data_IF_677757158756
#
_entry.id   IF_677757158756
#
_cell.length_a   1.000
_cell.length_b   1.000
_cell.length_c   1.000
_cell.angle_alpha   90.00
_cell.angle_beta   90.00
_cell.angle_gamma   90.00
#
_symmetry.space_group_name_H-M   'P 1'
#
loop_
_entity.id
_entity.type
_entity.pdbx_description
1 polymer ?
#
# COMPACT_ATOMS: atom_id res chain seq x y z
N UNK A 1 0.33 12.78 -22.84
CA UNK A 1 -0.22 12.41 -24.22
C UNK A 1 -1.55 12.86 -24.37
N UNK A 2 -2.07 12.98 -25.86
CA UNK A 2 -3.34 13.80 -25.96
C UNK A 2 -4.60 12.29 -25.03
N UNK A 3 -5.45 13.20 -24.31
CA UNK A 3 -6.39 12.14 -23.61
C UNK A 3 -7.39 11.31 -24.82
N UNK A 4 -7.54 9.53 -24.79
CA UNK A 4 -7.85 8.81 -25.63
C UNK A 4 -9.24 9.26 -26.09
N UNK A 5 -9.46 9.19 -27.05
CA UNK A 5 -10.73 9.43 -28.17
C UNK A 5 -11.98 8.31 -27.36
N UNK A 6 -13.38 9.08 -26.90
CA UNK A 6 -14.33 7.90 -26.52
C UNK A 6 -14.64 6.83 -27.63
N UNK A 7 -14.88 5.68 -27.54
CA UNK A 7 -15.59 4.64 -28.09
C UNK A 7 -16.88 5.02 -28.51
N UNK A 8 -17.36 4.87 -30.07
CA UNK A 8 -18.46 4.80 -30.56
C UNK A 8 -19.64 3.93 -29.68
N UNK A 9 -20.88 4.14 -29.06
CA UNK A 9 -22.14 3.61 -28.28
C UNK A 9 -21.66 1.81 -28.54
N UNK A 10 -22.03 1.52 -29.54
CA UNK A 10 -22.51 0.63 -30.30
C UNK A 10 -20.93 -0.23 -30.16
N UNK A 11 -19.59 -0.01 -30.11
CA UNK A 11 -18.44 -0.53 -29.94
C UNK A 11 -18.21 -1.02 -28.61
N UNK A 12 -18.87 0.30 -27.72
CA UNK A 12 -18.33 0.51 -26.05
C UNK A 12 -19.43 -0.49 -25.96
N UNK A 13 -20.60 -0.73 -25.93
CA UNK A 13 -21.76 -1.64 -25.80
C UNK A 13 -21.14 -3.31 -26.22
N UNK A 14 -20.33 -3.56 -27.20
CA UNK A 14 -20.18 -4.79 -27.55
C UNK A 14 -18.75 -5.30 -26.46
N UNK A 15 -17.88 -3.74 -26.02
CA UNK A 15 -16.21 -4.62 -25.61
C UNK A 15 -17.10 -4.44 -24.08
N UNK A 16 -17.98 -3.98 -23.58
CA UNK A 16 -18.77 -4.25 -22.43
C UNK A 16 -18.76 -5.90 -22.23
N UNK A 17 -19.87 -6.13 -23.10
CA UNK A 17 -20.52 -7.81 -22.97
C UNK A 17 -19.58 -8.32 -23.24
N UNK A 18 -18.33 -8.44 -23.75
CA UNK A 18 -17.31 -9.26 -24.37
C UNK A 18 -16.79 -9.40 -22.87
N UNK A 19 -15.90 -8.36 -22.71
CA UNK A 19 -15.20 -8.31 -21.60
C UNK A 19 -15.80 -9.12 -19.85
N UNK A 20 -17.37 -8.61 -19.96
CA UNK A 20 -18.00 -9.31 -18.80
C UNK A 20 -18.17 -10.95 -19.16
N UNK A 21 -18.65 -11.25 -20.45
CA UNK A 21 -18.33 -12.92 -20.68
C UNK A 21 -16.92 -13.53 -20.47
N UNK A 22 -16.12 -12.50 -20.98
CA UNK A 22 -14.61 -13.83 -20.61
C UNK A 22 -14.38 -13.45 -19.29
N UNK A 23 -15.02 -12.64 -18.21
CA UNK A 23 -14.71 -12.63 -17.21
C UNK A 23 -15.66 -14.15 -16.40
N UNK A 24 -16.60 -14.19 -17.00
CA UNK A 24 -17.66 -15.06 -16.74
C UNK A 24 -17.23 -16.59 -17.12
N UNK A 25 -16.80 -16.46 -18.16
CA UNK A 25 -15.94 -17.96 -18.72
C UNK A 25 -14.51 -18.25 -17.87
N UNK A 26 -13.90 -17.32 -17.56
CA UNK A 26 -12.76 -17.45 -16.21
C UNK A 26 -13.23 -17.78 -14.91
N UNK A 27 -14.23 -17.49 -14.56
CA UNK A 27 -14.73 -17.97 -13.48
C UNK A 27 -15.14 -19.58 -13.69
N UNK A 28 -15.50 -19.94 -14.42
CA UNK A 28 -16.10 -21.03 -15.08
C UNK A 28 -15.07 -22.29 -15.10
N UNK A 29 -13.86 -21.80 -15.45
CA UNK A 29 -13.01 -22.62 -15.73
C UNK A 29 -12.31 -22.43 -17.50
N UNK A 30 -13.53 -21.94 -18.11
CA UNK A 30 -13.13 -21.61 -19.65
C UNK A 30 -12.11 -20.77 -20.02
N UNK A 31 -10.90 -20.87 -20.04
CA UNK A 31 -10.37 -20.40 -20.80
C UNK A 31 -10.02 -20.09 -22.33
N UNK A 32 -10.32 -21.17 -23.06
CA UNK A 32 -10.78 -21.11 -24.59
C UNK A 32 -12.02 -20.10 -25.09
N UNK A 33 -13.10 -20.17 -23.95
CA UNK A 33 -14.05 -18.77 -24.56
C UNK A 33 -14.06 -17.51 -23.77
N UNK A 34 -12.95 -17.54 -22.71
CA UNK A 34 -12.63 -16.21 -21.82
C UNK A 34 -11.76 -15.18 -23.09
N UNK A 35 -10.66 -16.18 -23.74
CA UNK A 35 -9.51 -15.57 -24.50
C UNK A 35 -10.18 -15.22 -25.81
N UNK A 36 -11.19 -16.03 -26.27
CA UNK A 36 -12.15 -15.07 -27.49
C UNK A 36 -13.15 -14.22 -27.45
N UNK A 37 -13.88 -14.41 -25.63
CA UNK A 37 -14.39 -13.14 -25.25
C UNK A 37 -13.50 -11.76 -25.58
N UNK A 38 -12.23 -11.54 -24.71
CA UNK A 38 -11.44 -10.46 -24.76
C UNK A 38 -10.39 -10.23 -26.05
N UNK A 39 -10.72 -11.23 -26.55
CA UNK A 39 -9.44 -10.69 -28.06
C UNK A 39 -11.23 -10.01 -28.84
N UNK A 40 -11.91 -10.33 -29.06
CA UNK A 40 -13.16 -9.67 -29.92
C UNK A 40 -13.38 -8.02 -28.76
N UNK A 41 -13.64 -8.02 -27.55
CA UNK A 41 -13.65 -6.91 -26.77
C UNK A 41 -12.82 -5.66 -27.18
N UNK A 42 -11.07 -6.20 -27.46
CA UNK A 42 -10.35 -5.50 -28.39
C UNK A 42 -10.31 -5.42 -29.46
N UNK A 43 -11.16 -6.70 -30.30
CA UNK A 43 -11.36 -6.21 -31.87
C UNK A 43 -12.38 -4.94 -32.11
N UNK A 44 -12.98 -4.74 -31.35
CA UNK A 44 -13.73 -3.77 -31.17
C UNK A 44 -13.72 -2.44 -31.29
N UNK A 45 -12.44 -2.50 -30.84
CA UNK A 45 -11.73 -1.02 -31.05
C UNK A 45 -11.31 -0.37 -32.01
N UNK A 46 -11.50 0.93 -32.56
CA UNK A 46 -11.33 1.33 -33.76
C UNK A 46 -9.61 1.66 -34.18
N UNK A 47 -9.17 1.58 -35.22
CA UNK A 47 -7.87 1.97 -35.64
C UNK A 47 -7.89 3.72 -35.21
N UNK A 48 -6.28 3.91 -34.91
CA UNK A 48 -5.68 3.10 -34.34
C UNK A 48 -6.02 3.19 -33.26
N UNK A 49 -5.96 1.61 -32.42
CA UNK A 49 -6.23 1.20 -31.17
C UNK A 49 -5.86 2.20 -30.30
N UNK A 50 -4.56 2.25 -30.06
CA UNK A 50 -3.97 2.82 -28.72
C UNK A 50 -4.37 4.14 -28.78
N UNK A 51 -5.37 4.94 -29.42
CA UNK A 51 -6.29 6.57 -29.72
C UNK A 51 -7.43 6.45 -28.82
N UNK A 52 -7.52 5.37 -28.74
CA UNK A 52 -8.79 5.06 -27.78
C UNK A 52 -9.13 4.57 -26.46
N UNK A 53 -9.90 4.69 -26.01
CA UNK A 53 -10.49 4.47 -24.60
C UNK A 53 -10.31 3.06 -24.43
N UNK A 54 -10.05 2.43 -23.49
CA UNK A 54 -9.98 1.00 -23.11
C UNK A 54 -8.61 0.54 -23.63
N UNK A 55 -8.29 0.41 -24.82
CA UNK A 55 -7.01 -0.16 -25.48
C UNK A 55 -5.55 -0.06 -24.51
N UNK A 56 -5.77 0.90 -23.62
CA UNK A 56 -4.31 0.97 -22.65
C UNK A 56 -4.79 -0.09 -21.90
N UNK A 57 -5.85 0.00 -21.17
CA UNK A 57 -6.37 -0.75 -19.91
C UNK A 57 -6.51 -2.49 -20.30
N UNK A 58 -6.94 -2.90 -21.83
CA UNK A 58 -6.73 -4.42 -22.34
C UNK A 58 -5.58 -4.76 -22.29
N UNK A 59 -4.88 -4.02 -22.73
CA UNK A 59 -3.76 -4.05 -23.15
C UNK A 59 -2.79 -5.31 -22.20
N UNK A 60 -2.74 -4.24 -21.19
CA UNK A 60 -2.78 -4.76 -19.82
C UNK A 60 -3.44 -6.21 -19.36
N UNK A 61 -4.85 -6.42 -19.36
CA UNK A 61 -5.35 -7.43 -18.96
C UNK A 61 -5.22 -8.61 -19.68
N UNK A 62 -4.72 -8.04 -20.93
CA UNK A 62 -4.13 -9.07 -22.01
C UNK A 62 -3.44 -10.11 -21.55
N UNK A 63 -2.32 -9.33 -20.84
CA UNK A 63 -0.86 -9.46 -20.87
C UNK A 63 -1.09 -10.53 -19.68
N UNK A 64 -1.63 -9.93 -18.58
CA UNK A 64 -2.35 -10.89 -17.32
C UNK A 64 -2.52 -11.93 -17.92
N UNK A 65 -3.97 -12.01 -18.32
CA UNK A 65 -4.36 -13.24 -18.87
C UNK A 65 -3.46 -13.81 -19.32
N UNK A 66 -2.75 -14.25 -20.61
CA UNK A 66 -2.02 -15.02 -20.79
C UNK A 66 -0.58 -15.19 -20.01
N UNK A 67 0.06 -14.51 -19.20
CA UNK A 67 0.96 -14.54 -18.21
C UNK A 67 0.10 -15.63 -17.01
N UNK A 68 -0.99 -15.31 -16.29
CA UNK A 68 -1.49 -16.42 -15.69
C UNK A 68 -1.83 -17.70 -16.35
N UNK A 69 -2.07 -18.08 -17.56
CA UNK A 69 -2.48 -19.52 -18.57
C UNK A 69 -0.93 -19.91 -18.01
N UNK A 70 0.30 -19.24 -18.05
CA UNK A 70 1.74 -19.70 -18.27
C UNK A 70 1.77 -19.76 -19.72
N UNK A 71 1.50 -19.03 -20.46
CA UNK A 71 1.52 -18.78 -22.05
C UNK A 71 2.34 -17.48 -22.12
N UNK A 72 3.41 -16.63 -21.73
CA UNK A 72 4.39 -15.70 -21.78
C UNK A 72 4.82 -15.12 -22.91
N UNK A 73 4.62 -16.69 -24.19
CA UNK A 73 4.93 -15.99 -25.12
C UNK A 73 4.07 -15.24 -25.97
N UNK A 74 2.84 -15.30 -25.72
CA UNK A 74 1.60 -14.51 -26.23
C UNK A 74 1.09 -13.53 -25.43
N UNK A 75 1.55 -13.00 -24.32
CA UNK A 75 1.65 -12.21 -23.24
C UNK A 75 2.43 -11.33 -23.72
N UNK A 76 3.72 -11.37 -24.61
CA UNK A 76 4.83 -10.54 -24.99
C UNK A 76 4.28 -9.60 -25.74
N UNK A 77 3.45 -9.41 -27.34
CA UNK A 77 3.12 -8.33 -27.87
C UNK A 77 1.74 -7.52 -27.60
N UNK A 78 1.14 -7.81 -26.36
CA UNK A 78 0.44 -7.32 -25.44
C UNK A 78 1.22 -6.06 -24.32
N UNK A 79 2.14 -7.06 -23.84
CA UNK A 79 3.10 -6.16 -23.13
C UNK A 79 3.75 -4.94 -24.11
N UNK A 80 4.10 -5.53 -25.04
CA UNK A 80 4.72 -4.12 -25.83
C UNK A 80 3.65 -3.40 -26.69
N UNK A 81 1.99 -3.34 -26.19
CA UNK A 81 1.01 -2.68 -26.43
C UNK A 81 0.95 -1.43 -25.24
N UNK A 82 1.23 -2.33 -23.89
CA UNK A 82 1.03 -1.50 -22.56
C UNK A 82 2.16 -0.52 -22.41
N UNK A 83 3.54 -0.73 -23.17
CA UNK A 83 4.58 0.11 -22.95
C UNK A 83 4.31 1.21 -23.63
N UNK A 84 4.05 0.58 -25.17
CA UNK A 84 3.58 2.23 -26.04
C UNK A 84 2.45 2.96 -25.35
N UNK A 85 1.31 2.38 -24.99
CA UNK A 85 0.09 3.01 -24.33
C UNK A 85 0.59 4.00 -23.16
N UNK A 86 1.69 3.42 -21.64
CA UNK A 86 1.68 3.65 -20.95
C UNK A 86 3.12 4.66 -20.60
N UNK A 87 4.22 3.63 -21.65
CA UNK A 87 5.67 4.00 -21.38
C UNK A 87 6.29 2.57 -20.58
N UNK A 88 7.22 2.44 -21.68
CA UNK A 88 8.08 1.65 -21.30
C UNK A 88 8.73 1.16 -19.92
N UNK A 89 9.24 2.49 -19.38
CA UNK A 89 9.56 3.02 -18.18
C UNK A 89 8.23 3.46 -17.25
N UNK A 90 7.40 2.90 -16.99
CA UNK A 90 6.25 3.39 -16.04
C UNK A 90 6.14 2.12 -15.12
N UNK A 91 6.13 2.24 -13.70
CA UNK A 91 6.57 1.24 -13.02
C UNK A 91 5.64 0.12 -13.15
N UNK A 92 4.02 0.42 -13.21
CA UNK A 92 3.26 -1.08 -13.44
C UNK A 92 3.36 -1.65 -14.75
N UNK A 93 4.02 -1.06 -15.95
CA UNK A 93 4.41 -1.85 -17.48
C UNK A 93 5.74 -2.48 -16.72
N UNK A 94 6.79 -2.16 -16.05
CA UNK A 94 7.78 -2.50 -15.84
C UNK A 94 7.45 -3.92 -14.75
N UNK A 95 6.85 -3.19 -13.71
CA UNK A 95 6.45 -4.70 -12.81
C UNK A 95 5.77 -5.76 -13.67
N UNK A 96 4.94 -5.47 -14.92
CA UNK A 96 4.01 -6.19 -15.80
C UNK A 96 5.14 -7.34 -16.39
N UNK A 97 6.16 -6.33 -16.70
CA UNK A 97 6.95 -7.58 -17.31
C UNK A 97 7.97 -8.01 -16.74
N UNK A 98 8.18 -7.54 -15.56
CA UNK A 98 8.98 -9.05 -14.57
C UNK A 98 8.00 -9.58 -14.12
N UNK A 99 6.79 -9.71 -14.02
CA UNK A 99 5.81 -10.78 -14.24
C UNK A 99 6.09 -11.96 -15.08
N UNK A 100 5.87 -11.10 -16.24
CA UNK A 100 6.00 -12.07 -17.58
C UNK A 100 7.03 -12.91 -17.68
N UNK A 101 8.19 -12.19 -17.12
CA UNK A 101 9.81 -12.77 -16.96
C UNK A 101 10.03 -14.42 -16.33
N UNK A 102 9.04 -13.67 -15.09
CA UNK A 102 9.04 -14.44 -13.95
C UNK A 102 7.70 -15.94 -14.17
N UNK A 103 6.91 -15.66 -15.07
CA UNK A 103 6.16 -16.85 -15.87
C UNK A 103 6.43 -17.42 -16.43
N UNK A 104 7.40 -16.93 -17.56
CA UNK A 104 8.79 -17.37 -18.64
C UNK A 104 9.34 -18.65 -17.59
N UNK A 105 9.95 -18.62 -17.04
CA UNK A 105 10.86 -18.95 -15.96
C UNK A 105 12.70 -18.32 -15.99
N UNK A 106 12.15 -17.25 -16.52
CA UNK A 106 13.49 -16.07 -16.72
C UNK A 106 13.45 -16.11 -15.39
N UNK A 107 13.58 -15.85 -14.29
CA UNK A 107 14.06 -15.63 -13.25
C UNK A 107 15.12 -14.35 -13.46
N UNK A 108 16.24 -15.07 -13.88
CA UNK A 108 17.26 -13.60 -13.59
C UNK A 108 16.85 -12.16 -14.40
N UNK A 109 15.97 -12.36 -15.65
CA UNK A 109 15.57 -11.02 -15.94
C UNK A 109 14.14 -10.25 -15.38
N UNK A 110 13.50 -11.39 -14.29
CA UNK A 110 12.41 -10.86 -13.49
C UNK A 110 12.56 -10.23 -12.05
N UNK A 111 13.80 -11.01 -11.58
CA UNK A 111 14.59 -10.23 -10.37
C UNK A 111 14.93 -8.94 -11.27
N UNK A 112 15.47 -8.66 -12.38
CA UNK A 112 16.88 -7.33 -12.51
C UNK A 112 15.59 -6.09 -12.43
N UNK A 113 13.99 -6.74 -13.29
CA UNK A 113 13.10 -5.93 -12.82
C UNK A 113 12.47 -5.25 -11.73
N UNK A 114 12.34 -6.79 -10.95
CA UNK A 114 12.07 -5.95 -9.98
C UNK A 114 12.92 -5.14 -8.65
N UNK A 115 13.82 -5.66 -8.83
CA UNK A 115 15.20 -4.95 -8.02
C UNK A 115 15.42 -3.76 -8.48
N UNK A 116 15.00 -3.05 -9.84
CA UNK A 116 15.18 -1.84 -9.90
C UNK A 116 13.71 -1.37 -9.37
N UNK A 117 13.05 -1.78 -9.25
CA UNK A 117 11.83 -1.33 -8.88
C UNK A 117 11.69 -1.50 -6.90
N UNK A 118 12.04 -2.37 -6.67
CA UNK A 118 12.77 -2.09 -5.40
C UNK A 118 13.89 -1.19 -4.98
N UNK A 119 14.63 -1.20 -5.60
CA UNK A 119 15.61 0.16 -5.42
C UNK A 119 14.70 1.80 -5.50
N UNK A 120 14.06 1.76 -6.24
CA UNK A 120 13.64 3.40 -6.72
C UNK A 120 12.45 3.34 -5.78
N UNK A 121 11.78 2.18 -5.16
CA UNK A 121 9.85 2.88 -4.90
C UNK A 121 9.80 1.79 -3.72
N UNK A 122 10.74 0.91 -3.39
CA UNK A 122 10.53 -0.45 -2.47
C UNK A 122 9.71 -1.10 -2.66
N UNK A 123 8.74 -1.34 -1.75
CA UNK A 123 7.56 -2.34 -1.67
C UNK A 123 7.00 -2.07 -2.58
N UNK A 124 6.19 -0.89 -2.57
CA UNK A 124 5.49 -0.05 -3.16
C UNK A 124 4.93 -0.72 -4.55
N UNK A 125 5.51 -1.16 -5.69
CA UNK A 125 5.25 -1.83 -7.06
C UNK A 125 4.94 -2.96 -6.64
N UNK A 126 5.11 -3.75 -5.31
CA UNK A 126 4.62 -5.08 -5.37
C UNK A 126 2.73 -5.22 -4.50
N UNK A 127 2.93 -3.84 -4.04
CA UNK A 127 1.55 -3.60 -3.22
C UNK A 127 -0.06 -4.45 -4.18
N UNK A 128 -0.34 -5.40 -3.41
CA UNK A 128 -1.68 -5.20 -4.57
C UNK A 128 -1.45 -6.37 -5.40
N UNK A 129 -0.11 -6.95 -5.60
CA UNK A 129 0.36 -7.84 -6.60
C UNK A 129 0.28 -9.18 -6.01
N UNK A 130 0.69 -10.47 -6.31
CA UNK A 130 0.58 -11.69 -5.71
C UNK A 130 1.57 -11.82 -4.72
N UNK A 131 1.90 -12.17 -3.93
CA UNK A 131 2.56 -11.61 -2.49
C UNK A 131 4.56 -12.78 -3.31
N UNK A 132 4.04 -13.93 -3.46
CA UNK A 132 4.77 -14.57 -4.14
C UNK A 132 5.78 -14.03 -4.69
N UNK A 133 5.62 -12.73 -6.03
CA UNK A 133 6.94 -11.94 -6.62
C UNK A 133 7.53 -11.31 -5.43
N UNK A 134 7.34 -10.98 -4.39
CA UNK A 134 7.70 -10.50 -3.63
C UNK A 134 8.99 -11.33 -2.61
N UNK A 135 8.07 -12.51 -2.29
CA UNK A 135 8.73 -13.34 -1.63
C UNK A 135 10.09 -13.71 -2.16
N UNK A 136 9.60 -14.13 -3.67
CA UNK A 136 10.85 -14.62 -5.15
C UNK A 136 12.30 -13.41 -4.90
N UNK A 137 11.55 -11.96 -4.82
CA UNK A 137 12.24 -11.28 -4.90
C UNK A 137 13.97 -11.12 -3.50
N UNK A 138 12.97 -11.37 -2.49
CA UNK A 138 13.76 -11.23 -0.93
C UNK A 138 14.77 -12.38 -1.51
N UNK A 139 14.22 -14.01 -1.39
CA UNK A 139 14.85 -14.87 -1.39
C UNK A 139 15.98 -15.32 -2.51
N UNK A 140 16.13 -14.43 -3.12
CA UNK A 140 17.07 -14.05 -4.48
C UNK A 140 18.16 -13.25 -3.88
N UNK A 141 17.56 -11.46 -3.95
CA UNK A 141 18.34 -10.46 -3.08
C UNK A 141 19.07 -11.51 -1.94
N UNK A 142 18.65 -12.23 -1.00
CA UNK A 142 19.41 -12.52 0.07
C UNK A 142 20.38 -13.28 -0.35
N UNK A 143 20.32 -14.59 -1.21
CA UNK A 143 21.09 -15.57 -2.04
C UNK A 143 22.23 -14.82 -2.46
N UNK A 144 21.64 -13.59 -3.50
CA UNK A 144 23.23 -12.83 -4.03
C UNK A 144 24.05 -11.87 -2.84
N UNK A 145 23.44 -11.09 -1.74
CA UNK A 145 23.81 -10.68 -1.06
C UNK A 145 24.67 -11.61 -0.11
N UNK A 146 24.39 -12.73 0.33
CA UNK A 146 25.64 -14.15 1.21
C UNK A 146 26.22 -14.17 0.37
N UNK A 147 26.18 -14.04 -1.21
CA UNK A 147 27.05 -14.83 -1.95
C UNK A 147 26.58 -16.45 -2.66
N UNK A 148 25.96 -16.74 -2.37
CA UNK A 148 25.52 -18.17 -2.52
C UNK A 148 24.43 -18.20 -3.40
N UNK A 149 24.55 -19.13 -4.66
CA UNK A 149 23.32 -19.32 -5.81
C UNK A 149 22.03 -19.45 -5.59
N UNK A 150 21.09 -18.31 -6.07
CA UNK A 150 19.45 -18.28 -5.67
C UNK A 150 19.05 -19.77 -6.76
N UNK A 151 18.06 -20.03 -5.14
CA UNK A 151 17.32 -21.66 -5.89
C UNK A 151 16.09 -20.90 -6.36
N UNK A 152 16.18 -21.28 -7.64
CA UNK A 152 14.73 -20.68 -8.51
C UNK A 152 13.53 -21.31 -8.15
N UNK A 153 12.81 -20.63 -8.28
CA UNK A 153 11.15 -21.43 -7.87
C UNK A 153 10.97 -22.90 -8.55
N UNK A 154 9.94 -24.21 -8.34
CA UNK A 154 9.99 -25.16 -8.41
C UNK A 154 9.09 -24.81 -9.46
N UNK A 155 8.27 -24.03 -9.78
CA UNK A 155 7.28 -23.76 -10.76
C UNK A 155 7.20 -21.96 -10.90
N UNK A 156 6.45 -21.60 -12.25
CA UNK A 156 6.09 -20.27 -12.23
C UNK A 156 5.12 -20.14 -12.28
N UNK A 157 3.98 -21.00 -12.08
CA UNK A 157 2.71 -20.86 -11.54
C UNK A 157 2.91 -20.49 -9.92
N UNK A 158 2.06 -18.92 -9.57
CA UNK A 158 1.73 -18.71 -8.64
C UNK A 158 0.29 -19.22 -8.16
N UNK A 159 0.26 -20.07 -7.08
CA UNK A 159 -1.04 -21.00 -6.59
C UNK A 159 -1.18 -19.75 -4.93
N UNK A 160 -2.40 -19.11 -4.68
CA UNK A 160 -2.98 -18.97 -3.37
C UNK A 160 -2.70 -20.54 -2.70
N UNK A 161 -2.14 -21.92 -2.84
CA UNK A 161 -1.55 -22.78 -2.18
C UNK A 161 -0.72 -23.10 -1.85
N UNK A 162 0.44 -22.36 -2.56
CA UNK A 162 1.80 -21.79 -2.25
C UNK A 162 2.08 -20.77 -1.98
N UNK A 163 1.08 -20.18 -1.51
CA UNK A 163 1.37 -19.02 -0.33
C UNK A 163 1.56 -19.49 1.08
N UNK A 164 3.04 -19.11 1.37
CA UNK A 164 3.09 -19.47 2.97
C UNK A 164 1.62 -18.57 3.41
N UNK A 165 0.93 -19.19 4.37
CA UNK A 165 -0.21 -19.42 5.13
C UNK A 165 -0.57 -17.95 5.47
N UNK A 166 -1.09 -16.51 4.43
CA UNK A 166 -1.32 -15.31 4.76
C UNK A 166 -0.66 -14.32 5.11
N UNK A 167 0.45 -13.79 3.98
CA UNK A 167 1.24 -12.67 4.81
C UNK A 167 1.29 -12.00 3.26
N UNK A 168 0.61 -10.40 3.28
CA UNK A 168 1.02 -9.68 2.87
C UNK A 168 2.22 -9.13 3.17
N UNK A 169 3.43 -8.71 2.81
CA UNK A 169 4.18 -8.56 2.93
C UNK A 169 4.76 -7.84 4.47
N UNK A 170 4.52 -8.61 5.67
CA UNK A 170 4.47 -7.88 6.95
C UNK A 170 5.38 -6.94 6.94
N UNK A 171 4.70 -5.79 7.49
CA UNK A 171 6.16 -4.80 8.20
C UNK A 171 7.18 -5.92 8.88
N UNK A 172 8.33 -5.71 9.16
CA UNK A 172 9.40 -6.36 9.38
C UNK A 172 9.14 -6.64 10.91
N UNK A 173 9.00 -8.02 10.62
CA UNK A 173 8.59 -8.59 11.85
C UNK A 173 9.63 -8.63 13.41
N UNK A 174 9.20 -7.63 14.14
CA UNK A 174 10.29 -8.03 15.64
C UNK A 174 10.68 -9.36 15.27
N UNK A 175 12.33 -9.67 15.59
CA UNK A 175 12.40 -10.41 16.81
C UNK A 175 11.59 -11.01 17.56
N UNK A 176 11.59 -12.29 17.64
CA UNK A 176 10.63 -12.91 18.89
C UNK A 176 10.78 -12.47 20.16
N UNK A 177 11.76 -12.29 20.50
CA UNK A 177 12.27 -12.06 22.03
C UNK A 177 12.06 -10.89 22.39
N UNK A 178 12.36 -9.75 21.32
CA UNK A 178 11.79 -8.17 21.30
C UNK A 178 10.55 -7.89 21.13
N UNK A 179 9.87 -9.38 20.66
CA UNK A 179 8.40 -8.64 20.49
C UNK A 179 7.50 -9.06 21.41
N UNK A 180 8.17 -10.34 22.15
CA UNK A 180 7.36 -10.96 23.59
C UNK A 180 7.60 -9.25 24.72
N UNK A 181 8.66 -9.13 24.39
CA UNK A 181 9.27 -7.91 25.95
C UNK A 181 8.35 -6.38 25.41
N UNK A 182 8.78 -5.95 24.14
CA UNK A 182 7.92 -4.86 23.44
C UNK A 182 6.27 -5.19 23.97
N UNK A 183 5.35 -6.03 23.58
CA UNK A 183 4.55 -6.39 23.83
C UNK A 183 3.88 -6.56 25.44
N UNK A 184 5.01 -7.17 25.93
CA UNK A 184 4.57 -7.07 27.63
C UNK A 184 4.91 -5.56 28.64
N UNK A 185 5.40 -4.86 27.63
CA UNK A 185 5.07 -3.62 27.97
C UNK A 185 4.83 -2.42 27.55
N UNK A 186 3.84 -3.20 26.48
CA UNK A 186 2.95 -2.05 25.84
C UNK A 186 1.50 -2.53 26.90
N UNK A 187 1.25 -3.69 26.87
CA UNK A 187 0.16 -3.92 27.84
C UNK A 187 0.24 -3.41 29.36
N UNK A 188 1.43 -3.35 30.41
CA UNK A 188 1.89 -2.60 31.24
C UNK A 188 1.18 -1.38 31.12
N UNK A 189 1.83 -0.46 30.11
CA UNK A 189 1.57 0.63 29.97
C UNK A 189 -0.15 1.54 29.99
N UNK A 190 -0.38 0.35 28.84
CA UNK A 190 -1.78 0.03 28.92
C UNK A 190 -2.64 0.09 30.14
N UNK A 191 -2.28 -0.68 31.00
CA UNK A 191 -3.01 -1.24 32.11
C UNK A 191 -2.40 0.29 33.38
N UNK A 192 -1.32 1.00 32.90
CA UNK A 192 -1.71 2.16 34.13
C UNK A 192 -2.46 3.28 33.68
N UNK A 193 -2.16 3.16 31.82
CA UNK A 193 -3.17 4.77 31.45
C UNK A 193 -4.46 4.10 31.66
N UNK A 194 -5.11 3.13 31.72
CA UNK A 194 -6.77 2.81 32.06
C UNK A 194 -6.85 3.07 33.71
N UNK A 195 -5.45 2.99 34.50
CA UNK A 195 -5.83 3.17 36.01
C UNK A 195 -5.73 4.66 36.15
N UNK A 196 -5.32 5.70 35.26
CA UNK A 196 -5.04 7.27 35.12
C UNK A 196 -3.49 6.94 35.54
N UNK A 197 -2.76 6.58 35.36
CA UNK A 197 -1.36 6.88 35.51
C UNK A 197 -0.48 7.15 34.12
N UNK A 198 -1.07 8.07 33.53
CA UNK A 198 -0.03 8.43 32.34
C UNK A 198 1.38 8.60 32.17
N UNK A 199 1.89 8.75 33.34
CA UNK A 199 3.50 9.33 33.78
C UNK A 199 4.39 8.05 33.95
N UNK A 200 3.44 6.71 34.74
CA UNK A 200 3.69 5.35 34.03
C UNK A 200 3.61 4.59 32.74
N UNK A 201 2.70 5.17 32.35
CA UNK A 201 2.18 4.17 31.13
C UNK A 201 3.52 5.50 30.26
N UNK A 202 3.80 6.28 29.93
CA UNK A 202 4.37 6.84 29.14
C UNK A 202 6.05 6.04 29.75
N UNK A 203 6.25 6.16 30.54
CA UNK A 203 7.74 5.73 30.98
C UNK A 203 7.66 4.04 30.84
N UNK A 204 7.32 3.62 30.56
CA UNK A 204 6.76 2.01 29.89
C UNK A 204 6.68 1.72 28.52
N UNK A 205 6.06 2.61 27.88
CA UNK A 205 6.05 2.84 26.65
C UNK A 205 7.37 3.12 25.88
N UNK A 206 8.34 4.24 26.65
CA UNK A 206 9.36 4.67 26.08
C UNK A 206 10.58 3.53 26.27
N UNK A 207 10.35 2.61 26.92
CA UNK A 207 11.15 1.26 27.54
C UNK A 207 11.17 0.32 26.08
N UNK A 208 10.23 0.30 25.79
CA UNK A 208 9.58 -0.69 24.39
C UNK A 208 9.39 0.37 23.39
N UNK A 209 9.69 1.41 22.90
CA UNK A 209 10.54 2.17 21.95
C UNK A 209 11.86 1.84 22.02
N UNK A 210 12.95 2.24 23.08
CA UNK A 210 14.26 1.04 23.50
C UNK A 210 14.62 0.27 22.53
N UNK A 211 13.94 -0.47 23.11
CA UNK A 211 14.32 -2.02 22.42
C UNK A 211 13.79 -2.09 21.10
N UNK A 212 13.39 -1.38 20.02
CA UNK A 212 13.39 -1.08 19.14
C UNK A 212 14.48 -0.96 17.79
N UNK A 213 14.67 -2.55 16.92
CA UNK A 213 16.30 -2.19 16.50
C UNK A 213 15.89 -0.95 15.74
N UNK A 214 17.49 -0.76 15.17
CA UNK A 214 17.66 0.95 14.40
C UNK A 214 17.91 0.01 12.83
N UNK A 215 16.83 0.91 12.02
CA UNK A 215 16.34 2.47 12.14
C UNK A 215 14.95 2.11 13.18
N UNK A 216 14.67 2.44 13.99
CA UNK A 216 13.78 2.55 14.55
C UNK A 216 12.14 2.79 14.04
N UNK A 217 11.98 3.66 12.81
CA UNK A 217 11.06 3.99 11.72
C UNK A 217 10.70 2.83 10.68
N UNK A 218 11.37 1.70 11.00
CA UNK A 218 11.03 0.56 10.19
C UNK A 218 10.27 -0.13 10.45
N UNK A 219 9.91 0.32 11.77
CA UNK A 219 9.20 -1.14 12.65
C UNK A 219 7.82 -0.26 12.53
N UNK A 220 6.51 -1.25 12.66
CA UNK A 220 5.17 -0.94 12.68
C UNK A 220 5.38 -0.57 14.31
N UNK A 221 5.67 -1.40 15.11
CA UNK A 221 5.93 -0.89 16.77
C UNK A 221 6.04 0.74 16.92
N UNK A 222 7.03 1.48 16.16
CA UNK A 222 7.22 2.33 16.28
C UNK A 222 6.28 3.71 16.13
N UNK A 223 5.14 3.52 15.13
CA UNK A 223 4.50 4.19 14.89
C UNK A 223 3.15 4.67 16.35
N UNK A 224 2.92 3.11 16.47
CA UNK A 224 1.71 2.61 17.93
C UNK A 224 1.97 3.22 19.09
N UNK A 225 3.73 2.76 19.21
CA UNK A 225 4.51 3.81 20.90
C UNK A 225 4.59 4.76 20.97
N UNK A 226 4.85 5.67 19.48
CA UNK A 226 4.81 6.61 19.72
C UNK A 226 3.40 7.80 19.48
N UNK A 227 3.00 7.22 19.33
CA UNK A 227 1.47 7.66 19.59
C UNK A 227 0.84 7.63 20.77
N UNK A 228 0.87 6.45 21.38
CA UNK A 228 0.54 6.06 23.05
C UNK A 228 1.44 6.91 23.60
N UNK A 229 2.88 7.26 23.66
CA UNK A 229 3.44 8.20 24.50
C UNK A 229 3.17 9.34 24.03
N UNK A 230 3.04 10.28 22.88
CA UNK A 230 2.41 11.20 22.51
C UNK A 230 1.32 11.80 23.14
N UNK A 231 0.16 10.64 23.33
CA UNK A 231 -1.21 11.07 24.08
C UNK A 231 -1.21 11.08 25.58
N UNK A 232 -0.47 10.29 25.97
CA UNK A 232 0.05 10.19 27.67
C UNK A 232 0.70 11.24 27.78
N UNK A 233 1.92 11.95 26.98
CA UNK A 233 2.09 13.45 27.25
C UNK A 233 1.09 14.29 27.17
N UNK A 234 0.09 14.36 26.50
CA UNK A 234 -0.74 15.25 25.86
C UNK A 234 -1.91 15.51 27.24
N UNK A 235 -2.36 14.01 27.29
CA UNK A 235 -3.13 14.04 29.05
C UNK A 235 -2.44 14.76 29.94
N UNK A 236 -0.94 14.54 30.25
CA UNK A 236 -0.25 15.40 31.64
C UNK A 236 -0.35 16.84 31.34
N UNK A 237 -1.17 17.42 29.93
CA UNK A 237 -0.77 18.79 29.82
C UNK A 237 0.28 19.47 29.21
N UNK A 238 1.48 18.55 28.89
CA UNK A 238 2.59 18.47 28.18
C UNK A 238 2.41 18.80 26.35
N UNK A 239 1.97 19.70 25.94
CA UNK A 239 1.91 19.36 24.08
C UNK A 239 3.28 19.63 23.61
N UNK A 240 3.79 20.19 23.63
CA UNK A 240 5.21 20.48 23.44
C UNK A 240 5.82 19.13 23.21
N UNK A 241 5.79 17.80 24.38
CA UNK A 241 5.88 16.91 24.18
C UNK A 241 5.48 15.96 23.54
N UNK A 242 4.04 16.37 23.64
CA UNK A 242 2.96 15.24 22.92
C UNK A 242 3.41 15.68 21.44
N UNK A 243 3.44 16.80 20.97
CA UNK A 243 3.59 17.10 19.09
C UNK A 243 5.07 16.57 18.71
N UNK A 244 6.21 16.98 19.41
CA UNK A 244 7.25 16.07 19.30
C UNK A 244 6.82 14.25 18.82
N UNK A 245 6.31 13.58 19.54
CA UNK A 245 6.30 12.28 19.64
C UNK A 245 5.00 12.20 18.36
N UNK A 246 4.02 12.83 18.25
CA UNK A 246 3.00 12.74 16.92
C UNK A 246 3.90 13.14 16.03
N UNK A 247 4.71 13.69 16.02
CA UNK A 247 5.81 13.95 14.26
C UNK A 247 6.96 12.79 14.30
N UNK A 248 6.91 12.10 15.28
CA UNK A 248 7.87 10.76 15.56
C UNK A 248 6.82 9.89 14.66
N UNK A 249 5.95 9.50 15.45
CA UNK A 249 4.56 8.84 14.87
C UNK A 249 5.12 8.92 13.29
N UNK A 250 5.13 9.91 12.49
CA UNK A 250 4.05 10.32 11.12
C UNK A 250 5.82 9.83 10.64
N UNK A 251 6.77 9.27 11.21
CA UNK A 251 7.63 8.66 10.53
C UNK A 251 7.85 7.21 10.57
N UNK A 252 6.70 6.82 11.12
CA UNK A 252 6.78 4.90 11.07
C UNK A 252 5.85 4.66 10.17
N UNK A 253 5.59 3.25 9.79
CA UNK A 253 4.82 2.54 8.99
C UNK A 253 3.92 2.86 9.38
N UNK A 254 2.54 3.27 8.33
CA UNK A 254 1.22 3.83 8.39
C UNK A 254 0.67 4.87 8.68
N UNK A 255 1.99 5.50 9.57
CA UNK A 255 1.32 7.12 10.30
C UNK A 255 1.10 7.98 9.55
N UNK A 256 1.38 8.05 8.31
CA UNK A 256 0.87 9.54 7.34
C UNK A 256 -0.42 9.06 7.20
N UNK A 257 -1.09 7.89 6.61
CA UNK A 257 -2.50 7.72 6.77
C UNK A 257 -2.93 7.32 7.93
N UNK A 258 -2.61 7.72 9.51
CA UNK A 258 -3.65 7.57 10.60
C UNK A 258 -4.12 8.42 10.89
N UNK A 259 -5.61 8.93 10.98
CA UNK A 259 -6.25 9.99 11.19
C UNK A 259 -6.08 10.28 12.81
N UNK A 260 -5.85 9.30 13.63
CA UNK A 260 -5.90 9.89 15.25
C UNK A 260 -4.29 10.55 15.30
N UNK A 261 -3.31 9.95 14.47
CA UNK A 261 -1.45 10.78 14.83
C UNK A 261 -2.04 12.39 14.11
N UNK A 262 -2.68 12.83 13.44
CA UNK A 262 -2.77 14.03 12.51
C UNK A 262 -3.99 14.48 13.54
N UNK A 263 -4.73 14.02 13.99
CA UNK A 263 -6.01 14.66 15.01
C UNK A 263 -5.25 15.15 16.33
N UNK A 264 -4.08 14.21 17.04
CA UNK A 264 -3.74 14.80 18.03
C UNK A 264 -2.59 15.75 18.30
N UNK A 265 -2.11 15.71 16.75
CA UNK A 265 -0.83 16.47 16.34
C UNK A 265 -1.68 17.85 16.19
N UNK A 266 -2.46 17.27 15.44
CA UNK A 266 -3.27 18.95 15.18
C UNK A 266 -4.07 19.70 16.43
N UNK A 267 -4.55 18.68 17.69
CA UNK A 267 -4.74 19.66 19.08
C UNK A 267 -3.22 19.64 19.26
N UNK A 268 -2.33 19.24 19.77
CA UNK A 268 -1.14 19.43 20.17
C UNK A 268 -0.53 20.93 19.62
N UNK A 269 -0.87 21.25 18.12
CA UNK A 269 -0.40 22.35 17.88
C UNK A 269 -0.88 23.41 17.93
N UNK A 270 -2.80 23.19 18.10
CA UNK A 270 -3.23 24.52 18.60
C UNK A 270 -2.85 24.86 20.19
N UNK A 271 -2.78 23.95 20.88
CA UNK A 271 -2.69 24.63 22.72
C UNK A 271 -1.14 25.27 22.39
N UNK A 272 0.10 24.74 21.65
CA UNK A 272 1.27 25.49 21.56
C UNK A 272 0.99 26.96 20.72
N UNK A 273 -0.37 27.36 20.08
CA UNK A 273 -0.60 28.25 19.21
C UNK A 273 -0.02 28.59 18.05
N UNK A 274 0.43 27.24 17.76
CA UNK A 274 1.08 26.88 16.06
C UNK A 274 -0.83 26.52 15.29
N UNK A 275 -1.80 27.37 14.94
CA UNK A 275 -3.00 27.74 14.85
C UNK A 275 -3.00 27.56 13.15
N UNK A 276 -1.63 26.99 12.26
CA UNK A 276 -1.67 27.37 10.70
C UNK A 276 -1.80 25.87 10.76
N UNK A 277 -0.66 25.35 11.35
CA UNK A 277 -0.08 24.20 10.74
C UNK A 277 -1.60 23.24 11.84
N UNK A 278 -1.67 23.93 13.05
CA UNK A 278 -2.72 22.69 13.73
C UNK A 278 -3.97 22.84 12.61
N UNK A 279 -4.23 23.60 12.13
CA UNK A 279 -5.48 23.55 10.73
C UNK A 279 -5.19 22.44 9.75
N UNK A 280 -3.86 22.56 9.27
CA UNK A 280 -3.54 21.32 8.26
C UNK A 280 -3.42 20.05 8.66
N UNK A 281 -3.04 19.75 9.90
CA UNK A 281 -3.29 18.45 10.68
C UNK A 281 -4.89 17.85 10.93
N UNK A 282 -5.45 18.81 11.25
CA UNK A 282 -6.85 18.45 11.48
C UNK A 282 -7.71 18.04 10.72
N UNK A 283 -7.17 19.00 9.40
CA UNK A 283 -7.92 18.83 8.02
C UNK A 283 -7.16 17.47 7.57
N UNK A 284 -5.96 16.83 7.25
CA UNK A 284 -5.44 15.42 7.15
C UNK A 284 -6.22 14.82 7.66
N UNK A 285 -6.64 14.74 9.41
CA UNK A 285 -7.48 14.03 10.48
C UNK A 285 -9.30 13.95 9.45
N UNK A 286 -9.55 14.39 8.97
CA UNK A 286 -10.53 14.95 8.45
C UNK A 286 -10.79 14.62 7.46
N UNK A 287 -9.96 14.74 6.41
CA UNK A 287 -9.95 13.74 5.08
C UNK A 287 -9.60 12.46 5.17
N UNK A 288 -9.11 12.12 6.37
CA UNK A 288 -8.84 10.32 6.54
C UNK A 288 -10.06 9.68 7.64
N UNK A 289 -10.74 10.14 8.28
CA UNK A 289 -11.77 9.82 9.04
C UNK A 289 -13.39 10.51 9.04
N UNK A 290 -13.52 11.80 8.03
CA UNK A 290 -14.26 12.51 8.30
C UNK A 290 -14.71 13.01 9.09
N UNK A 291 -15.89 13.65 9.59
CA UNK A 291 -16.44 14.43 11.00
C UNK A 291 -16.24 12.66 12.25
N UNK A 292 -15.92 11.73 11.97
CA UNK A 292 -15.94 10.92 13.03
C UNK A 292 -14.97 10.96 13.52
N UNK A 293 -13.93 10.94 13.62
CA UNK A 293 -12.43 11.09 14.23
C UNK A 293 -12.85 12.75 15.34
N UNK A 294 -13.34 13.59 15.10
CA UNK A 294 -14.06 14.55 15.84
C UNK A 294 -15.05 14.34 16.90
N UNK A 295 -15.92 13.44 16.67
CA UNK A 295 -16.85 13.14 17.38
C UNK A 295 -16.96 12.11 18.11
N UNK A 296 -15.52 11.42 18.24
CA UNK A 296 -15.17 10.43 19.36
C UNK A 296 -14.27 11.31 20.53
N UNK A 297 -13.93 12.32 20.50
CA UNK A 297 -13.45 13.33 21.54
C UNK A 297 -14.83 14.54 22.12
N UNK A 298 -15.53 13.97 23.04
CA UNK A 298 -16.33 14.47 23.95
C UNK A 298 -16.16 15.93 24.72
N UNK A 299 -15.07 15.96 24.46
CA UNK A 299 -13.76 17.49 24.95
C UNK A 299 -13.70 18.26 24.39
N UNK A 300 -12.85 18.20 23.80
CA UNK A 300 -12.32 18.79 22.39
C UNK A 300 -13.00 18.94 21.13
N UNK A 301 -13.62 17.45 20.61
CA UNK A 301 -13.78 17.42 19.20
C UNK A 301 -14.32 18.99 18.65
N UNK A 302 -15.67 18.80 18.99
CA UNK A 302 -16.17 20.61 18.49
C UNK A 302 -15.71 21.74 18.63
N UNK A 303 -14.58 21.75 18.93
CA UNK A 303 -13.51 23.16 19.25
C UNK A 303 -12.54 22.50 17.99
N UNK A 304 -11.84 21.57 17.58
CA UNK A 304 -10.61 21.36 17.03
C UNK A 304 -11.97 21.21 15.63
N UNK A 305 -13.42 20.80 15.19
CA UNK A 305 -13.71 20.73 13.90
C UNK A 305 -13.89 22.50 13.59
N UNK A 306 -14.33 23.08 14.49
CA UNK A 306 -15.06 24.19 14.47
C UNK A 306 -13.67 25.28 13.51
N UNK A 307 -12.54 24.88 14.13
CA UNK A 307 -11.37 25.45 13.30
C UNK A 307 -11.37 25.50 12.13
N UNK A 308 -12.20 24.01 11.50
CA UNK A 308 -11.46 23.86 9.92
C UNK A 308 -13.11 24.14 9.41
N UNK A 309 -14.28 24.34 10.04
CA UNK A 309 -15.32 25.18 9.45
C UNK A 309 -15.10 26.83 9.87
N UNK A 310 -14.32 27.47 10.22
CA UNK A 310 -14.71 28.46 10.67
C UNK A 310 -13.55 29.24 9.14
N UNK A 311 -12.74 27.90 8.57
CA UNK A 311 -11.70 28.28 7.41
C UNK A 311 -12.47 28.03 6.07
N UNK A 312 -13.91 27.79 5.97
CA UNK A 312 -14.29 26.91 4.76
C UNK A 312 -13.77 25.46 4.80
N UNK A 313 -13.02 25.00 5.60
CA UNK A 313 -12.06 23.88 5.01
C UNK A 313 -12.86 22.40 5.59
N UNK A 314 -14.34 22.34 6.26
CA UNK A 314 -15.27 20.65 6.79
C UNK A 314 -16.59 21.75 6.10
N UNK A 315 -17.71 20.85 5.71
CA UNK A 315 -18.65 21.35 5.72
C UNK A 315 -19.34 21.58 7.29
N UNK A 316 -20.40 22.37 7.44
CA UNK A 316 -20.95 23.27 8.73
C UNK A 316 -22.01 21.98 8.91
#
# INVERSE_FOLDING_TARGET
MSDPRPLPPEAEQWLDAHCAQGRQARIQGDMAEAERHFLAAWDAIPEPKLDHEYADSLSVGLTEFYRDMGRPAEALPWLARAAEAYGEDEPGVRFLAGSVHYAAAEYDAAYALFDELFQAYRQRPFQGEHPGYLAFYHARADALRDGRQPVDPPSPELSDDDLPDDEEPLPPELPDDIYEEVEALAEEGNSLSDDGDDAGAEAVWRQALDLLPEPRTEWEAHTWLCASIGEACYLQGRHADAKAMFFDALNGPGGVDNPFVHYMLGKSLFHEGDLERAADELLRAYMLDSVEIFDGDEEEGAEMLQILQDRGLADE
#
